data_IF_122527742685
#
_entry.id   IF_122527742685
#
_cell.length_a   1.000
_cell.length_b   1.000
_cell.length_c   1.000
_cell.angle_alpha   90.00
_cell.angle_beta   90.00
_cell.angle_gamma   90.00
#
_symmetry.space_group_name_H-M   'P 1'
#
loop_
_entity.id
_entity.type
_entity.pdbx_description
1 polymer ?
#
# COMPACT_ATOMS: atom_id res chain seq x y z
N UNK A 1 -2.19 12.38 -32.43
CA UNK A 1 -1.89 12.60 -30.99
C UNK A 1 -3.02 11.02 -30.42
N UNK A 2 -2.30 10.84 -28.94
CA UNK A 2 -2.83 9.91 -28.59
C UNK A 2 -3.36 10.64 -27.25
N UNK A 3 -4.49 10.90 -27.19
CA UNK A 3 -5.25 11.86 -26.09
C UNK A 3 -5.26 10.33 -24.92
N UNK A 4 -4.71 10.57 -23.43
CA UNK A 4 -5.11 9.92 -22.46
C UNK A 4 -6.42 9.93 -22.05
N UNK A 5 -6.80 8.41 -21.91
CA UNK A 5 -8.06 8.05 -21.55
C UNK A 5 -8.79 7.85 -20.35
N UNK A 6 -7.86 8.40 -19.46
CA UNK A 6 -7.90 8.09 -17.99
C UNK A 6 -8.13 9.41 -17.48
N UNK A 7 -9.87 10.07 -17.43
CA UNK A 7 -10.04 10.79 -16.43
C UNK A 7 -10.46 10.28 -15.63
N UNK A 8 -10.80 9.80 -14.64
CA UNK A 8 -11.15 9.30 -13.47
C UNK A 8 -10.08 9.72 -12.11
N UNK A 9 -10.96 10.75 -11.43
CA UNK A 9 -10.45 11.37 -9.80
C UNK A 9 -11.92 10.22 -8.93
N UNK A 10 -11.85 9.10 -9.21
CA UNK A 10 -12.43 7.98 -8.39
C UNK A 10 -11.19 7.58 -7.88
N UNK A 11 -10.38 7.55 -6.29
CA UNK A 11 -9.78 6.99 -5.49
C UNK A 11 -8.97 5.47 -6.09
N UNK A 12 -7.82 6.35 -5.83
CA UNK A 12 -6.54 5.17 -6.12
C UNK A 12 -6.99 4.07 -5.34
N UNK A 13 -6.74 2.93 -5.57
CA UNK A 13 -6.89 1.63 -5.31
C UNK A 13 -5.74 1.12 -4.90
N UNK A 14 -5.09 0.72 -3.49
CA UNK A 14 -4.23 -0.01 -2.66
C UNK A 14 -4.19 -1.44 -2.42
N UNK A 15 -3.50 -2.13 -3.19
CA UNK A 15 -3.55 -3.79 -2.91
C UNK A 15 -2.31 -4.01 -1.98
N UNK A 16 -2.44 -4.84 -1.03
CA UNK A 16 -2.04 -5.53 -0.16
C UNK A 16 -1.92 -7.09 -0.32
N UNK A 17 -0.06 -7.63 -0.77
CA UNK A 17 -0.05 -9.11 -0.96
C UNK A 17 1.44 -9.37 0.03
N UNK A 18 0.85 -10.80 0.55
CA UNK A 18 2.06 -10.83 1.35
C UNK A 18 2.68 -11.55 0.29
N UNK A 19 3.80 -11.86 0.28
CA UNK A 19 5.15 -12.95 -0.77
C UNK A 19 4.98 -14.38 0.24
N UNK A 20 4.71 -15.23 -0.57
CA UNK A 20 4.60 -16.22 0.45
C UNK A 20 5.38 -17.61 -0.29
N UNK A 21 6.36 -17.05 -1.02
CA UNK A 21 7.05 -17.82 -2.07
C UNK A 21 8.70 -17.71 -1.58
N UNK A 22 9.05 -16.27 -1.14
CA UNK A 22 10.02 -16.07 -1.58
C UNK A 22 10.53 -15.19 0.22
N UNK A 23 9.87 -14.30 0.74
CA UNK A 23 10.02 -14.31 1.98
C UNK A 23 8.62 -13.96 2.72
N UNK A 24 8.36 -14.97 3.17
CA UNK A 24 6.83 -15.57 3.41
C UNK A 24 6.57 -14.49 4.92
N UNK A 25 7.05 -13.46 4.97
CA UNK A 25 6.84 -12.21 6.35
C UNK A 25 6.31 -11.01 5.47
N UNK A 26 7.01 -10.62 4.51
CA UNK A 26 7.23 -9.70 3.54
C UNK A 26 5.48 -9.34 3.06
N UNK A 27 5.29 -8.49 3.09
CA UNK A 27 3.99 -7.37 2.72
C UNK A 27 4.39 -6.11 1.57
N UNK A 28 3.54 -6.44 0.78
CA UNK A 28 3.67 -5.89 -0.49
C UNK A 28 2.34 -4.56 -0.63
N UNK A 29 2.55 -3.49 -0.66
CA UNK A 29 1.86 -2.29 -0.41
C UNK A 29 2.00 -1.69 -2.27
N UNK A 30 0.66 -1.70 -2.88
CA UNK A 30 1.21 -1.06 -4.60
C UNK A 30 -0.24 -0.28 -4.56
N UNK A 31 0.03 1.35 -5.12
CA UNK A 31 -1.05 1.88 -5.66
C UNK A 31 -0.55 2.53 -7.12
N UNK A 32 -1.00 1.19 -8.31
CA UNK A 32 -0.66 0.96 -9.65
C UNK A 32 -0.84 2.14 -10.35
N UNK A 33 -1.67 2.94 -9.64
CA UNK A 33 -2.29 4.71 -10.55
C UNK A 33 -0.91 5.57 -10.14
N UNK A 34 -0.31 5.67 -9.31
CA UNK A 34 0.31 6.24 -8.78
C UNK A 34 2.19 5.78 -9.12
N UNK A 35 2.23 4.63 -9.89
CA UNK A 35 3.46 3.92 -9.65
C UNK A 35 4.02 3.83 -8.83
N UNK A 36 3.33 3.85 -7.29
CA UNK A 36 4.00 3.61 -6.15
C UNK A 36 3.77 2.03 -5.88
N UNK A 37 4.77 1.18 -5.31
CA UNK A 37 5.20 0.06 -4.37
C UNK A 37 6.17 0.26 -3.36
N UNK A 38 5.60 -0.11 -1.94
CA UNK A 38 6.49 -0.33 -0.22
C UNK A 38 6.58 -1.35 -0.29
N UNK A 39 7.14 -1.88 0.56
CA UNK A 39 7.47 -3.14 1.05
C UNK A 39 7.75 -3.42 2.42
N UNK A 40 7.06 -4.19 3.50
CA UNK A 40 7.44 -4.51 5.15
C UNK A 40 6.97 -5.38 5.65
N UNK A 41 7.62 -5.97 6.50
CA UNK A 41 7.96 -7.30 7.35
C UNK A 41 6.56 -7.00 8.24
N UNK A 42 6.62 -6.07 8.38
CA UNK A 42 5.44 -5.67 9.96
C UNK A 42 5.02 -4.19 10.26
N UNK A 43 4.28 -3.95 11.07
CA UNK A 43 4.18 -2.57 11.73
C UNK A 43 5.30 -1.86 11.93
N UNK A 44 5.83 -2.15 12.57
CA UNK A 44 7.06 -1.32 12.74
C UNK A 44 7.89 -0.29 11.88
N UNK A 45 7.99 -1.45 10.91
CA UNK A 45 8.28 -1.03 9.30
C UNK A 45 7.62 0.24 8.96
N UNK A 46 6.58 0.39 8.99
CA UNK A 46 5.66 1.80 9.05
C UNK A 46 5.75 3.02 9.68
N UNK A 47 6.95 2.18 10.85
CA UNK A 47 7.12 3.57 11.79
C UNK A 47 8.02 4.53 10.73
N UNK A 48 9.16 3.62 10.15
CA UNK A 48 10.13 4.89 9.34
C UNK A 48 9.64 4.82 8.26
N UNK A 49 8.08 4.30 7.80
CA UNK A 49 7.44 5.04 6.11
C UNK A 49 7.32 6.52 6.47
N UNK A 50 8.35 7.75 5.39
CA UNK A 50 7.42 8.77 5.45
C UNK A 50 7.19 9.01 4.60
N UNK A 51 5.51 8.90 4.09
CA UNK A 51 5.42 9.23 2.75
C UNK A 51 5.15 10.22 1.90
N UNK A 52 6.27 10.91 2.37
CA UNK A 52 6.24 12.08 1.68
C UNK A 52 6.40 12.20 0.01
N UNK A 53 5.14 12.91 -0.21
CA UNK A 53 4.90 12.77 -1.87
C UNK A 53 4.30 12.14 -2.71
N UNK A 54 3.96 10.70 -1.97
CA UNK A 54 3.10 9.83 -2.49
C UNK A 54 2.03 10.65 -3.25
N UNK A 55 1.14 11.50 -2.53
CA UNK A 55 0.28 12.30 -3.49
C UNK A 55 0.67 13.40 -3.64
N UNK A 56 1.49 14.10 -2.84
CA UNK A 56 1.90 15.24 -2.82
C UNK A 56 0.95 16.15 -1.97
N UNK A 57 0.31 15.67 -1.13
CA UNK A 57 -0.65 15.76 -0.28
C UNK A 57 -0.61 15.35 1.07
N UNK A 58 0.25 15.99 2.15
CA UNK A 58 0.25 15.57 3.53
C UNK A 58 -0.99 14.96 4.27
N UNK A 59 -2.43 15.01 3.91
CA UNK A 59 -3.17 14.47 4.47
C UNK A 59 -3.61 13.40 3.82
N UNK A 60 -3.58 13.12 2.52
CA UNK A 60 -3.75 12.07 1.43
C UNK A 60 -2.44 11.46 2.37
N UNK A 61 -1.09 11.52 2.36
CA UNK A 61 0.02 10.76 2.61
C UNK A 61 0.04 10.22 3.96
N UNK A 62 -0.80 10.91 4.95
CA UNK A 62 -1.03 10.82 6.29
C UNK A 62 -2.40 9.26 6.07
N UNK A 63 -3.42 10.07 5.60
CA UNK A 63 -4.72 8.71 5.24
C UNK A 63 -4.06 7.27 4.45
N UNK A 64 -2.41 7.54 3.37
CA UNK A 64 -2.03 6.43 3.33
C UNK A 64 -1.74 5.68 3.82
N UNK A 65 -0.92 6.24 5.27
CA UNK A 65 0.09 5.66 5.99
C UNK A 65 -1.18 4.63 7.49
N UNK A 66 -2.41 4.96 7.19
CA UNK A 66 -3.34 4.60 8.37
C UNK A 66 -4.10 3.24 7.21
N UNK A 67 -3.76 3.41 6.14
CA UNK A 67 -4.84 2.39 5.10
C UNK A 67 -3.88 1.36 5.18
N UNK A 68 -2.43 1.59 4.85
CA UNK A 68 -1.18 0.50 5.13
C UNK A 68 -1.22 -0.22 6.50
N UNK A 69 -1.59 0.45 7.57
CA UNK A 69 -1.35 -0.02 9.01
C UNK A 69 -3.02 -0.96 9.22
N UNK A 70 -3.81 -0.61 8.30
CA UNK A 70 -5.28 -1.59 8.42
C UNK A 70 -4.71 -2.78 7.74
N UNK A 71 -4.25 -2.41 6.08
CA UNK A 71 -4.08 -3.79 4.94
C UNK A 71 -3.40 -5.11 5.54
N UNK A 72 -2.04 -4.73 6.78
CA UNK A 72 -1.27 -5.59 7.27
C UNK A 72 -2.47 -6.40 8.37
N UNK A 73 -2.89 -5.58 9.15
CA UNK A 73 -3.89 -6.20 10.25
C UNK A 73 -4.65 -7.59 9.58
N UNK A 74 -5.46 -6.67 8.40
CA UNK A 74 -6.20 -7.78 7.90
C UNK A 74 -5.61 -8.86 6.97
N UNK A 75 -4.52 -8.35 6.18
CA UNK A 75 -3.94 -9.62 5.56
C UNK A 75 -3.79 -10.84 6.62
N UNK A 76 -3.03 -10.37 8.14
CA UNK A 76 -2.74 -11.04 9.10
C UNK A 76 -3.93 -11.94 10.06
N UNK A 77 -4.98 -11.15 9.46
CA UNK A 77 -5.95 -11.81 10.42
C UNK A 77 -6.68 -13.07 9.77
N UNK A 78 -6.66 -12.64 8.68
CA UNK A 78 -7.18 -13.57 7.15
C UNK A 78 -6.24 -14.80 6.94
N UNK A 79 -4.92 -15.25 8.09
CA UNK A 79 -4.53 -16.25 7.70
C UNK A 79 -5.01 -17.22 8.87
N UNK A 80 -5.39 -18.52 8.60
CA UNK A 80 -5.60 -19.33 9.34
C UNK A 80 -4.78 -20.07 10.16
N UNK A 81 -5.05 -19.97 11.50
CA UNK A 81 -4.20 -20.63 12.72
C UNK A 81 -4.39 -22.08 12.40
N UNK A 82 -3.32 -22.53 11.87
CA UNK A 82 -2.93 -24.23 11.98
C UNK A 82 -2.25 -24.50 13.33
#
# INVERSE_FOLDING_TARGET
>A
MRESVFNNEAEAKMYVMKDEEIEPALYVFSIPLLTFSWSAHDETDLESFYPVSVFGDQQKDQKLLLEMKRGLKLCRDLQPVF
#
